data_IF_633242544717
#
_entry.id   IF_633242544717
#
_cell.length_a   1.000
_cell.length_b   1.000
_cell.length_c   1.000
_cell.angle_alpha   90.00
_cell.angle_beta   90.00
_cell.angle_gamma   90.00
#
_symmetry.space_group_name_H-M   'P 1'
#
loop_
_entity.id
_entity.type
_entity.pdbx_description
1 polymer ?
#
# COMPACT_ATOMS: atom_id res chain seq x y z
N UNK A 1 -11.39 -4.75 8.22
CA UNK A 1 -10.95 -3.28 7.78
C UNK A 1 -9.97 -2.75 8.31
N UNK A 2 -8.09 -2.66 7.31
CA UNK A 2 -6.99 -2.46 8.24
C UNK A 2 -7.03 -0.74 7.62
N UNK A 3 -7.81 0.27 8.21
CA UNK A 3 -7.20 1.47 8.39
C UNK A 3 -6.44 2.49 9.09
N UNK A 4 -5.16 1.65 10.04
CA UNK A 4 -4.49 1.88 10.35
C UNK A 4 -3.26 2.28 9.78
N UNK A 5 -3.10 1.50 8.03
CA UNK A 5 -1.95 1.54 6.93
C UNK A 5 -2.59 2.95 6.18
N UNK A 6 -4.05 3.60 5.90
CA UNK A 6 -4.57 4.50 5.33
C UNK A 6 -4.37 5.29 6.63
N UNK A 7 -4.02 5.74 7.70
CA UNK A 7 -3.54 6.58 8.49
C UNK A 7 -2.39 6.79 8.77
N UNK A 8 -1.34 5.66 8.32
CA UNK A 8 0.20 5.79 8.15
C UNK A 8 0.50 6.89 6.64
N UNK A 9 -0.29 6.52 6.23
CA UNK A 9 0.11 7.30 4.61
C UNK A 9 0.18 8.69 4.68
N UNK A 10 -1.07 9.35 5.74
CA UNK A 10 -1.38 10.48 6.15
C UNK A 10 -0.01 11.14 6.40
N UNK A 11 0.23 10.52 7.34
CA UNK A 11 1.81 11.03 8.13
C UNK A 11 2.94 10.92 7.23
N UNK A 12 2.75 10.32 5.69
CA UNK A 12 4.11 9.49 4.89
C UNK A 12 4.78 8.41 5.84
N UNK A 13 4.10 7.72 6.37
CA UNK A 13 5.30 6.23 6.18
C UNK A 13 4.57 5.38 5.27
N UNK A 14 5.33 5.22 4.46
CA UNK A 14 5.61 3.84 3.56
C UNK A 14 4.61 3.34 3.93
N UNK A 15 3.48 1.49 3.08
CA UNK A 15 3.25 0.51 3.25
C UNK A 15 4.10 -0.62 2.78
N UNK A 16 4.71 -1.51 3.60
CA UNK A 16 5.17 -2.61 2.91
C UNK A 16 4.41 -3.83 2.99
N UNK A 17 3.64 -4.52 2.62
CA UNK A 17 2.95 -4.94 3.11
C UNK A 17 1.87 -6.40 1.97
N UNK A 18 1.57 -7.33 2.14
CA UNK A 18 0.55 -8.36 1.33
C UNK A 18 -0.34 -7.80 0.64
N UNK A 19 -0.71 -7.73 -0.44
CA UNK A 19 -1.77 -7.11 -1.38
C UNK A 19 -3.42 -7.96 -0.38
N UNK A 20 -3.81 -7.08 0.20
CA UNK A 20 -5.30 -7.06 0.74
C UNK A 20 -6.08 -5.92 1.46
N UNK A 21 -7.38 -6.31 0.84
CA UNK A 21 -8.07 -5.18 1.40
C UNK A 21 -7.73 -3.76 0.24
N UNK A 22 -7.60 -2.75 1.13
CA UNK A 22 -7.72 -1.13 0.20
C UNK A 22 -6.27 -1.48 -0.32
N UNK A 23 -5.33 -1.95 0.15
CA UNK A 23 -3.66 -1.99 -0.21
C UNK A 23 -3.89 -2.27 -1.80
N UNK A 24 -4.52 -3.34 -2.13
CA UNK A 24 -5.10 -3.40 -3.31
C UNK A 24 -5.14 -2.42 -4.54
N UNK A 25 -6.03 -1.41 -3.40
CA UNK A 25 -6.24 -0.12 -4.62
C UNK A 25 -5.51 1.19 -4.50
N UNK A 26 -4.71 1.05 -3.33
CA UNK A 26 -3.36 2.19 -2.85
C UNK A 26 -2.55 1.79 -3.29
N UNK A 27 -1.71 0.50 -3.76
CA UNK A 27 -0.38 0.17 -4.14
C UNK A 27 -0.24 0.55 -5.50
N UNK A 28 1.22 0.79 -5.81
CA UNK A 28 1.55 1.18 -6.73
C UNK A 28 3.35 1.23 -6.04
N UNK A 29 3.63 -0.10 -7.21
CA UNK A 29 5.01 -0.56 -6.88
C UNK A 29 6.08 0.47 -6.63
N UNK A 30 6.97 0.77 -6.11
CA UNK A 30 8.04 1.75 -5.61
C UNK A 30 7.75 3.21 -6.13
N UNK A 31 6.62 3.49 -6.10
CA UNK A 31 5.83 4.82 -5.63
C UNK A 31 4.86 5.23 -4.56
N UNK A 32 3.85 3.95 -4.45
CA UNK A 32 3.54 4.28 -2.68
C UNK A 32 3.68 3.51 -2.12
N UNK A 33 4.83 2.72 -1.95
CA UNK A 33 5.08 1.18 -1.48
C UNK A 33 5.61 0.19 -1.86
N UNK A 34 5.21 -0.89 -1.46
CA UNK A 34 5.58 -2.36 -2.25
C UNK A 34 4.51 -3.15 -0.83
N UNK A 35 4.92 -4.09 -2.50
CA UNK A 35 3.80 -5.58 -1.95
C UNK A 35 4.56 -6.40 -1.73
N UNK A 36 3.97 -7.48 -0.82
CA UNK A 36 4.53 -8.47 -0.38
C UNK A 36 3.72 -9.66 -1.26
N UNK A 37 4.79 -10.65 -2.19
CA UNK A 37 4.52 -11.75 -2.71
C UNK A 37 3.58 -11.13 -4.41
N UNK A 38 2.81 -12.34 -4.85
CA UNK A 38 2.52 -11.66 -6.43
C UNK A 38 1.09 -11.53 -6.15
N UNK A 39 0.71 -10.82 -6.99
CA UNK A 39 -0.78 -9.94 -7.10
C UNK A 39 -1.44 -11.71 -7.08
N UNK A 40 -3.07 -11.29 -6.08
CA UNK A 40 -3.71 -11.80 -5.58
C UNK A 40 -4.75 -11.84 -6.94
N UNK A 41 -4.75 -13.69 -7.30
CA UNK A 41 -5.59 -14.09 -8.62
C UNK A 41 -6.07 -14.73 -8.05
N UNK A 42 -7.56 -15.33 -8.81
CA UNK A 42 -8.47 -15.56 -7.74
C UNK A 42 -8.08 -17.97 -7.32
N UNK A 43 -7.03 -17.80 -8.41
CA UNK A 43 -6.42 -18.81 -7.70
C UNK A 43 -5.70 -19.45 -7.02
N UNK A 44 -4.54 -17.88 -6.27
CA UNK A 44 -4.32 -17.57 -5.02
C UNK A 44 -4.59 -17.65 -4.16
N UNK A 45 -5.63 -17.56 -3.76
CA UNK A 45 -6.33 -17.72 -2.62
C UNK A 45 -6.65 -18.64 -1.35
N UNK A 46 -6.54 -20.12 -2.57
CA UNK A 46 -6.78 -21.09 -1.70
C UNK A 46 -5.21 -21.69 -1.92
N UNK A 47 -4.22 -21.80 -2.37
CA UNK A 47 -2.82 -21.83 -2.26
C UNK A 47 -2.26 -20.61 -1.92
N UNK A 48 -1.81 -20.01 -0.67
CA UNK A 48 -1.17 -19.00 -0.03
C UNK A 48 0.60 -20.03 0.32
N UNK A 49 1.66 -19.41 -0.81
CA UNK A 49 2.55 -19.71 -0.75
C UNK A 49 3.74 -19.20 0.35
N UNK A 50 3.40 -19.14 1.51
CA UNK A 50 4.59 -18.55 2.14
C UNK A 50 6.12 -18.72 1.91
N UNK A 51 6.31 -19.75 1.41
CA UNK A 51 7.77 -19.41 1.13
C UNK A 51 8.29 -18.70 -0.01
N UNK A 52 7.32 -18.43 -0.96
CA UNK A 52 7.49 -17.66 -2.02
C UNK A 52 7.16 -15.96 -1.74
N UNK A 53 6.52 -15.74 -0.48
CA UNK A 53 6.04 -14.44 0.28
C UNK A 53 7.19 -13.83 1.14
N UNK A 54 7.48 -14.89 1.53
CA UNK A 54 9.23 -14.99 2.33
C UNK A 54 10.17 -14.55 1.77
N UNK A 55 10.43 -14.84 0.47
CA UNK A 55 11.72 -14.73 -0.29
C UNK A 55 11.61 -13.53 -1.24
N UNK A 56 10.25 -13.08 -1.51
CA UNK A 56 10.17 -11.88 -2.09
C UNK A 56 10.02 -10.87 -1.29
N UNK A 57 9.97 -10.81 -0.05
CA UNK A 57 10.02 -10.07 1.17
C UNK A 57 11.41 -9.84 1.93
N UNK A 58 12.20 -10.81 1.90
CA UNK A 58 13.65 -10.41 1.86
C UNK A 58 14.45 -9.85 1.49
N UNK A 59 13.83 -10.43 -0.46
CA UNK A 59 14.53 -9.93 -1.61
C UNK A 59 14.43 -8.46 -1.62
N UNK A 60 13.17 -8.07 -1.52
CA UNK A 60 13.15 -6.37 -1.57
C UNK A 60 13.68 -5.87 -0.26
N UNK A 61 13.63 -6.08 1.14
CA UNK A 61 14.13 -5.41 2.05
C UNK A 61 15.86 -5.58 1.33
N UNK A 62 16.67 -6.46 1.45
CA UNK A 62 18.00 -6.59 0.99
C UNK A 62 18.58 -5.59 -0.25
N UNK A 63 17.89 -5.71 -1.12
CA UNK A 63 17.67 -4.96 -2.40
C UNK A 63 17.47 -4.14 -2.70
N UNK A 64 16.46 -3.37 -2.21
CA UNK A 64 15.47 -2.77 -2.68
C UNK A 64 15.19 -1.23 -1.55
N UNK A 65 14.59 -1.63 -0.63
CA UNK A 65 14.20 -0.87 0.86
C UNK A 65 15.42 -0.77 1.87
N UNK A 66 16.00 -1.39 2.06
CA UNK A 66 17.18 -1.01 3.00
C UNK A 66 18.25 -0.39 2.20
N UNK A 67 18.50 -0.63 1.18
CA UNK A 67 19.80 0.48 0.58
C UNK A 67 19.17 2.03 0.07
N UNK A 68 17.77 1.97 0.13
CA UNK A 68 17.36 2.88 -0.47
C UNK A 68 17.06 4.09 0.32
N UNK A 69 16.15 3.50 1.50
CA UNK A 69 16.97 3.82 3.18
C UNK A 69 17.43 4.60 3.43
N UNK A 70 19.23 3.92 3.38
CA UNK A 70 20.21 4.30 4.26
C UNK A 70 20.85 5.46 3.12
N UNK A 71 20.92 5.15 2.01
CA UNK A 71 21.73 6.02 0.65
C UNK A 71 20.99 6.64 -0.45
N UNK A 72 19.63 6.49 -0.18
CA UNK A 72 19.06 7.52 -1.03
C UNK A 72 17.65 8.19 0.01
N UNK A 73 18.13 8.91 0.40
CA UNK A 73 16.93 9.96 1.13
C UNK A 73 16.18 10.70 0.63
N UNK A 74 16.46 11.67 -1.04
CA UNK A 74 15.88 12.11 -1.80
C UNK A 74 14.69 11.30 -2.63
N UNK A 75 15.37 9.65 -2.61
CA UNK A 75 14.10 9.22 -3.57
C UNK A 75 13.31 8.79 -2.33
N UNK A 76 13.65 8.52 -1.09
CA UNK A 76 12.71 8.13 0.53
C UNK A 76 11.54 8.69 0.33
N UNK A 77 12.25 10.17 0.63
CA UNK A 77 11.51 11.37 0.61
C UNK A 77 10.39 11.73 -0.25
N UNK A 78 10.46 11.23 -1.57
CA UNK A 78 9.40 11.27 -2.81
C UNK A 78 8.46 10.31 -2.66
N UNK A 79 8.97 9.54 -2.29
CA UNK A 79 7.75 7.85 -1.88
C UNK A 79 6.73 8.21 -0.90
N UNK A 80 7.61 9.09 0.09
CA UNK A 80 6.49 9.67 1.30
C UNK A 80 5.50 10.14 1.19
N UNK A 81 6.03 11.16 0.12
CA UNK A 81 5.48 12.59 0.00
C UNK A 81 4.33 12.00 -1.35
N UNK A 82 4.73 10.50 -1.92
CA UNK A 82 3.49 10.01 -3.09
C UNK A 82 2.06 9.32 -2.01
N UNK A 83 3.03 8.30 -0.98
CA UNK A 83 2.17 8.13 -0.02
C UNK A 83 0.75 8.95 0.46
N UNK A 84 1.44 10.45 0.76
CA UNK A 84 0.77 11.61 1.34
C UNK A 84 -0.40 11.43 -0.15
N UNK A 85 0.50 12.04 -1.34
CA UNK A 85 -0.20 12.76 -2.52
C UNK A 85 -1.18 11.68 -2.90
N UNK A 86 -1.18 10.30 -3.03
CA UNK A 86 -2.11 9.45 -3.56
C UNK A 86 -2.79 8.41 -2.63
N UNK A 87 -2.65 8.29 -1.60
CA UNK A 87 -3.15 7.53 -0.53
C UNK A 87 -4.06 8.47 0.49
N UNK A 88 -3.26 9.54 0.73
CA UNK A 88 -4.24 10.45 1.75
C UNK A 88 -5.08 11.00 0.89
N UNK A 89 -5.26 11.01 -0.21
CA UNK A 89 -6.01 12.06 -1.06
C UNK A 89 -7.08 11.10 -1.12
N UNK A 90 -7.17 9.93 -0.97
CA UNK A 90 -8.18 8.79 -2.10
C UNK A 90 -8.57 8.26 -0.72
N UNK A 91 -8.12 7.51 0.14
CA UNK A 91 -8.68 7.12 1.12
C UNK A 91 -9.12 8.22 2.55
N UNK A 92 -10.03 9.03 2.24
CA UNK A 92 -10.62 9.82 3.64
C UNK A 92 -12.02 9.63 3.53
N UNK A 93 -12.52 9.65 5.37
CA UNK A 93 -13.97 9.39 5.25
C UNK A 93 -14.51 10.39 4.72
N UNK A 94 -14.17 11.91 4.41
CA UNK A 94 -14.93 12.81 3.94
C UNK A 94 -15.30 12.46 2.52
N UNK A 95 -14.34 11.73 1.57
CA UNK A 95 -15.10 10.71 -0.10
C UNK A 95 -15.70 10.10 0.82
N UNK A 96 -15.55 9.05 1.56
CA UNK A 96 -16.94 8.09 1.75
C UNK A 96 -18.03 8.60 1.97
N UNK A 97 -17.99 9.20 3.25
CA UNK A 97 -19.50 9.92 3.46
C UNK A 97 -19.87 10.57 2.02
N UNK A 98 -19.23 11.21 1.29
CA UNK A 98 -20.35 12.15 0.28
C UNK A 98 -20.62 10.88 -0.67
N UNK A 99 -19.85 9.77 -1.04
CA UNK A 99 -20.28 8.69 -1.56
C UNK A 99 -21.32 8.12 -1.41
N UNK A 100 -21.93 8.00 0.22
CA UNK A 100 -22.59 7.13 1.00
C UNK A 100 -23.82 7.60 0.93
N UNK A 101 -23.84 9.00 0.95
CA UNK A 101 -25.17 9.82 1.14
C UNK A 101 -25.61 9.97 -0.84
N UNK A 102 -24.58 10.41 -1.57
CA UNK A 102 -25.19 10.30 -3.31
C UNK A 102 -25.61 9.13 -3.47
N UNK A 103 -24.97 7.99 -3.46
CA UNK A 103 -25.00 6.83 -4.28
C UNK A 103 -25.88 5.91 -3.38
N UNK A 104 -26.25 5.59 -2.50
CA UNK A 104 -26.84 4.76 -1.16
C UNK A 104 -28.34 5.35 -0.98
N UNK A 105 -28.35 6.36 -0.45
CA UNK A 105 -29.63 7.43 0.64
C UNK A 105 -30.33 8.65 -0.23
N UNK A 106 -29.85 9.21 -1.11
CA UNK A 106 -30.30 9.85 -2.15
C UNK A 106 -30.77 9.90 -3.21
N UNK A 107 -30.63 8.61 -3.24
CA UNK A 107 -31.07 8.03 -4.88
C UNK A 107 -32.41 8.36 -5.43
#
# INVERSE_FOLDING_TARGET
SGTSGMKAAHNGVINFSVLDGWWIEGHIEGITGWSIGPRPTESSLTNINDAADAEDLYHKLENIIIPMYYHDKNQWIKIMKNSIGKIAYYFNSHRMMRRYVTEAYLR
#
